data_IF_392497109095
#
_entry.id   IF_392497109095
#
_cell.length_a   1.000
_cell.length_b   1.000
_cell.length_c   1.000
_cell.angle_alpha   90.00
_cell.angle_beta   90.00
_cell.angle_gamma   90.00
#
_symmetry.space_group_name_H-M   'P 1'
#
loop_
_entity.id
_entity.type
_entity.pdbx_description
1 polymer ?
#
# COMPACT_ATOMS: atom_id res chain seq x y z
N UNK A 1 12.85 8.22 31.34
CA UNK A 1 11.83 7.11 32.24
C UNK A 1 10.70 7.78 32.56
N UNK A 2 10.73 9.00 33.04
CA UNK A 2 9.67 9.38 33.43
C UNK A 2 8.91 10.20 32.12
N UNK A 3 9.38 10.93 31.79
CA UNK A 3 8.58 11.47 29.93
C UNK A 3 8.57 10.18 29.19
N UNK A 4 9.32 9.45 29.03
CA UNK A 4 8.74 8.08 28.00
C UNK A 4 7.48 7.79 28.63
N UNK A 5 6.88 7.14 30.37
CA UNK A 5 5.56 6.79 30.22
C UNK A 5 4.42 8.21 30.50
N UNK A 6 4.99 9.25 30.78
CA UNK A 6 4.01 10.39 30.67
C UNK A 6 3.75 10.64 28.76
N UNK A 7 4.01 10.42 27.46
CA UNK A 7 4.26 9.87 26.80
C UNK A 7 3.31 9.02 26.21
N UNK A 8 3.53 7.67 26.85
CA UNK A 8 2.85 6.29 26.63
C UNK A 8 1.62 6.67 26.99
N UNK A 9 1.17 7.21 27.86
CA UNK A 9 0.50 7.47 29.00
C UNK A 9 -0.96 7.35 27.55
N UNK A 10 -1.17 7.93 26.69
CA UNK A 10 -2.71 8.11 26.49
C UNK A 10 -2.68 6.41 25.50
N UNK A 11 -2.00 6.06 24.74
CA UNK A 11 -2.00 4.58 24.35
C UNK A 11 -2.02 3.86 25.61
N UNK A 12 -1.24 3.63 26.53
CA UNK A 12 -1.66 2.62 27.42
C UNK A 12 -3.46 2.94 28.30
N UNK A 13 -3.84 3.76 28.28
CA UNK A 13 -4.97 4.04 28.53
C UNK A 13 -5.76 3.40 27.05
N UNK A 14 -5.66 3.76 26.17
CA UNK A 14 -6.86 3.35 25.23
C UNK A 14 -6.24 1.67 25.35
N UNK A 15 -5.38 1.22 25.04
CA UNK A 15 -5.43 -0.68 25.85
C UNK A 15 -6.12 -0.69 26.51
N UNK A 16 -5.81 -0.29 28.26
CA UNK A 16 -6.54 -0.31 28.94
C UNK A 16 -8.33 -0.42 28.74
N UNK A 17 -8.67 0.36 28.26
CA UNK A 17 -10.14 0.79 27.84
C UNK A 17 -10.62 -0.32 26.71
N UNK A 18 -10.11 -0.76 25.76
CA UNK A 18 -10.31 -1.23 24.41
C UNK A 18 -9.48 -2.79 24.33
N UNK A 19 -9.07 -3.18 25.76
CA UNK A 19 -8.04 -4.42 25.47
C UNK A 19 -8.54 -5.84 25.07
N UNK A 20 -10.21 -6.59 24.85
CA UNK A 20 -10.41 -7.00 24.18
C UNK A 20 -10.26 -7.20 22.62
N UNK A 21 -10.58 -5.63 22.36
CA UNK A 21 -10.20 -5.42 20.75
C UNK A 21 -8.56 -5.20 20.31
N UNK A 22 -7.73 -4.66 21.21
CA UNK A 22 -6.44 -4.35 21.44
C UNK A 22 -6.04 -6.00 21.39
N UNK A 23 -6.30 -6.78 22.02
CA UNK A 23 -5.28 -7.89 22.10
C UNK A 23 -6.04 -9.19 21.21
N UNK A 24 -7.23 -8.80 20.76
CA UNK A 24 -7.93 -9.68 19.76
C UNK A 24 -6.93 -9.68 17.90
N UNK A 25 -6.62 -8.31 17.96
CA UNK A 25 -6.04 -8.05 16.90
C UNK A 25 -4.67 -8.19 16.52
N UNK A 26 -3.91 -7.80 18.01
CA UNK A 26 -1.96 -7.92 18.12
C UNK A 26 -1.92 -9.28 18.14
N UNK A 27 -2.72 -9.92 18.88
CA UNK A 27 -2.65 -11.51 19.59
C UNK A 27 -2.20 -12.34 17.89
N UNK A 28 -3.42 -11.98 17.30
CA UNK A 28 -3.63 -12.76 15.84
C UNK A 28 -2.24 -12.23 14.76
N UNK A 29 -1.73 -11.50 15.34
CA UNK A 29 -0.39 -10.82 14.41
C UNK A 29 0.32 -11.44 14.35
N UNK A 30 0.82 -11.36 16.05
CA UNK A 30 1.72 -12.09 16.69
C UNK A 30 1.90 -13.32 16.64
N UNK A 31 1.15 -14.13 16.74
CA UNK A 31 0.62 -15.92 16.48
C UNK A 31 1.03 -15.91 14.90
N UNK A 32 0.36 -15.55 13.98
CA UNK A 32 0.15 -15.88 12.62
C UNK A 32 2.14 -15.40 12.15
N UNK A 33 3.14 -14.88 13.18
CA UNK A 33 4.66 -14.41 12.70
C UNK A 33 5.05 -15.36 13.25
N UNK A 34 4.31 -15.94 14.62
CA UNK A 34 5.60 -16.71 14.92
C UNK A 34 4.98 -18.48 14.25
N UNK A 35 4.17 -18.23 14.13
CA UNK A 35 3.43 -19.19 12.90
C UNK A 35 4.17 -20.22 11.85
N UNK A 36 4.33 -18.83 11.31
CA UNK A 36 4.71 -18.86 10.12
C UNK A 36 6.48 -19.19 10.13
N UNK A 37 6.83 -18.63 11.05
CA UNK A 37 8.52 -19.16 11.95
C UNK A 37 8.64 -20.27 12.04
N UNK A 38 7.66 -21.13 13.18
CA UNK A 38 8.05 -22.22 13.59
C UNK A 38 7.60 -23.35 11.67
N UNK A 39 6.69 -22.93 11.30
CA UNK A 39 6.16 -23.73 10.28
C UNK A 39 7.22 -24.21 9.41
N UNK A 40 8.13 -22.90 8.89
CA UNK A 40 9.02 -22.85 7.54
C UNK A 40 10.35 -21.81 7.95
N UNK A 41 10.81 -22.03 9.11
CA UNK A 41 11.89 -21.24 10.21
C UNK A 41 12.04 -19.35 9.27
N UNK A 42 13.27 -19.72 9.05
CA UNK A 42 13.74 -17.85 8.35
C UNK A 42 12.96 -17.63 7.21
N UNK A 43 13.07 -18.40 6.45
CA UNK A 43 12.97 -18.54 5.10
C UNK A 43 11.27 -17.97 4.92
N UNK A 44 10.70 -19.02 5.23
CA UNK A 44 9.07 -18.16 5.85
C UNK A 44 8.85 -17.32 6.48
N UNK A 45 9.61 -16.33 6.95
CA UNK A 45 9.44 -15.01 7.36
C UNK A 45 9.98 -13.83 5.80
N UNK A 46 10.25 -14.74 4.62
CA UNK A 46 10.72 -13.63 3.29
C UNK A 46 9.62 -12.72 3.33
N UNK A 47 8.36 -13.09 3.37
CA UNK A 47 7.27 -11.72 3.30
C UNK A 47 7.08 -11.03 3.95
N UNK A 48 7.70 -10.91 5.27
CA UNK A 48 8.08 -10.17 6.25
C UNK A 48 9.24 -9.23 6.36
N UNK A 49 10.42 -9.52 5.34
CA UNK A 49 11.67 -9.07 4.82
C UNK A 49 11.65 -8.20 3.38
N UNK A 50 10.24 -8.59 2.88
CA UNK A 50 10.16 -8.28 1.83
C UNK A 50 9.41 -6.80 1.95
N UNK A 51 8.42 -7.27 2.94
CA UNK A 51 7.04 -6.05 3.15
C UNK A 51 8.31 -4.33 3.85
N UNK A 52 9.12 -5.12 4.76
CA UNK A 52 10.06 -3.79 5.84
C UNK A 52 10.71 -2.98 4.48
N UNK A 53 11.63 -4.07 3.46
CA UNK A 53 12.16 -3.42 2.38
C UNK A 53 11.44 -2.69 1.22
N UNK A 54 10.12 -2.99 0.91
CA UNK A 54 9.19 -2.12 0.40
C UNK A 54 9.07 -1.15 0.79
N UNK A 55 8.92 -0.55 2.27
CA UNK A 55 8.99 0.82 2.86
C UNK A 55 9.90 1.34 3.02
N UNK A 56 11.14 0.87 2.73
CA UNK A 56 12.17 1.66 2.87
C UNK A 56 12.66 1.85 1.84
N UNK A 57 12.44 0.91 1.07
CA UNK A 57 13.85 0.69 -0.54
C UNK A 57 12.69 0.41 -1.39
N UNK A 58 11.78 0.62 -1.50
CA UNK A 58 10.67 -0.12 -3.08
C UNK A 58 11.33 0.11 -3.81
N UNK A 59 11.40 -0.78 -4.81
CA UNK A 59 12.03 -1.13 -6.08
C UNK A 59 11.61 0.37 -7.11
N UNK A 60 10.73 0.78 -7.18
CA UNK A 60 9.98 2.32 -7.99
C UNK A 60 10.08 3.29 -6.58
N UNK A 61 10.54 3.11 -5.79
CA UNK A 61 10.95 4.23 -4.79
C UNK A 61 10.52 6.11 -5.62
N UNK A 62 11.91 6.00 -6.98
CA UNK A 62 11.51 7.46 -7.12
C UNK A 62 10.04 7.83 -8.01
N UNK A 63 9.47 6.47 -8.48
CA UNK A 63 8.25 6.75 -9.15
C UNK A 63 7.51 7.33 -8.35
N UNK A 64 7.05 6.29 -6.86
CA UNK A 64 5.74 6.73 -6.18
C UNK A 64 5.85 7.63 -5.38
N UNK A 65 6.94 8.38 -5.34
CA UNK A 65 7.48 9.93 -4.55
C UNK A 65 6.38 10.75 -5.11
N UNK A 66 6.08 10.86 -6.65
CA UNK A 66 5.12 11.42 -6.96
C UNK A 66 3.76 10.88 -6.96
N UNK A 67 3.24 9.89 -6.35
CA UNK A 67 1.80 9.30 -5.93
C UNK A 67 1.68 9.58 -4.62
N UNK A 68 0.54 10.55 -4.64
CA UNK A 68 -0.44 10.98 -3.62
C UNK A 68 -0.53 9.88 -2.35
N UNK A 69 -0.60 8.95 -2.80
CA UNK A 69 -1.30 7.61 -1.73
C UNK A 69 0.14 6.74 -1.30
N UNK A 70 1.47 7.12 -1.34
CA UNK A 70 2.25 6.49 -1.22
C UNK A 70 3.26 7.28 -0.23
N UNK A 71 3.48 7.09 0.72
CA UNK A 71 4.15 7.62 2.18
C UNK A 71 5.93 6.85 1.66
N UNK A 72 6.28 7.26 0.88
CA UNK A 72 7.96 6.49 1.06
C UNK A 72 8.33 7.62 1.42
N UNK A 73 9.53 7.46 2.53
CA UNK A 73 10.98 8.08 3.00
C UNK A 73 11.76 8.56 2.28
N UNK A 74 11.80 9.99 1.70
CA UNK A 74 12.54 10.24 0.83
C UNK A 74 14.42 9.65 0.90
N UNK A 75 15.03 9.18 0.10
CA UNK A 75 15.95 8.45 -0.19
C UNK A 75 17.20 9.36 0.52
N UNK A 76 16.78 10.88 0.18
CA UNK A 76 17.83 12.09 0.62
C UNK A 76 17.84 12.24 1.99
N UNK A 77 16.57 11.73 2.74
CA UNK A 77 16.72 11.95 4.23
C UNK A 77 17.39 11.13 5.31
N UNK A 78 17.78 9.52 4.33
CA UNK A 78 18.66 8.57 4.83
C UNK A 78 19.71 8.88 4.96
N UNK A 79 20.35 10.49 4.43
CA UNK A 79 21.71 10.67 4.35
C UNK A 79 21.82 11.88 5.76
N UNK A 80 20.72 12.03 6.48
CA UNK A 80 20.54 12.92 7.97
C UNK A 80 20.45 11.98 9.06
N UNK A 81 19.51 10.78 8.69
CA UNK A 81 18.95 10.32 9.55
C UNK A 81 20.07 9.04 10.06
N UNK A 82 20.78 8.54 9.51
CA UNK A 82 21.47 7.51 9.46
C UNK A 82 22.79 8.21 10.29
N UNK A 83 23.53 9.30 10.12
CA UNK A 83 24.38 9.96 10.77
C UNK A 83 23.53 10.40 12.29
N UNK A 84 22.87 10.15 12.04
CA UNK A 84 21.68 11.12 13.42
C UNK A 84 21.51 10.34 14.40
N UNK A 85 21.16 9.06 13.96
CA UNK A 85 20.87 7.89 14.68
C UNK A 85 22.56 7.42 15.37
N UNK A 86 23.66 7.41 14.37
CA UNK A 86 25.02 7.41 15.10
C UNK A 86 25.23 8.04 16.17
N UNK A 87 25.46 9.15 16.11
CA UNK A 87 25.28 10.64 16.97
C UNK A 87 24.67 10.47 17.90
N UNK A 88 22.93 9.84 18.07
CA UNK A 88 22.66 9.50 19.50
C UNK A 88 23.10 8.79 19.93
N UNK A 89 23.15 7.56 19.34
CA UNK A 89 24.34 6.12 20.11
C UNK A 89 25.90 7.14 20.68
N UNK A 90 26.60 8.11 19.89
CA UNK A 90 27.55 8.16 20.54
C UNK A 90 27.16 8.67 21.76
N UNK A 91 26.18 9.63 21.66
CA UNK A 91 26.16 10.84 22.94
C UNK A 91 25.45 9.70 23.49
N UNK A 92 25.04 8.52 23.73
CA UNK A 92 24.08 7.81 24.51
C UNK A 92 22.84 8.57 25.37
N UNK A 93 22.01 9.09 24.26
CA UNK A 93 20.64 9.32 23.64
C UNK A 93 19.69 8.01 23.47
N UNK A 94 19.85 7.21 24.14
CA UNK A 94 19.49 5.96 23.94
C UNK A 94 17.80 5.63 24.18
N UNK A 95 17.35 6.64 24.86
CA UNK A 95 15.81 7.06 24.20
C UNK A 95 15.41 7.35 23.02
N UNK A 96 16.44 8.22 22.54
CA UNK A 96 16.03 8.96 20.90
C UNK A 96 16.14 7.56 19.83
N UNK A 97 16.97 6.68 20.23
CA UNK A 97 17.41 5.44 19.43
C UNK A 97 16.85 4.26 19.61
N UNK A 98 16.29 4.07 20.85
CA UNK A 98 14.98 3.05 20.96
C UNK A 98 13.61 3.90 20.04
N UNK A 99 13.01 4.87 20.33
CA UNK A 99 12.00 5.42 20.05
C UNK A 99 11.89 5.56 18.08
N UNK A 100 13.26 5.64 17.61
CA UNK A 100 13.13 5.61 16.07
C UNK A 100 13.23 4.45 15.70
N UNK A 101 13.76 2.91 16.43
CA UNK A 101 13.79 1.80 16.20
C UNK A 101 12.20 0.51 16.42
N UNK A 102 11.88 0.89 17.80
CA UNK A 102 10.75 0.54 18.29
C UNK A 102 9.64 0.05 17.40
N UNK A 103 9.03 1.33 16.64
CA UNK A 103 7.74 1.61 15.83
C UNK A 103 7.84 0.57 14.52
N UNK A 104 9.71 1.09 13.84
CA UNK A 104 9.69 0.19 12.87
C UNK A 104 10.15 -2.02 12.94
N UNK A 105 10.51 -2.33 14.25
CA UNK A 105 10.44 -3.50 14.78
C UNK A 105 9.06 -4.16 14.72
N UNK A 106 8.00 -2.90 15.69
CA UNK A 106 6.66 -3.50 15.98
C UNK A 106 5.98 -4.11 14.52
N UNK A 107 6.05 -3.04 13.40
CA UNK A 107 5.81 -2.83 11.84
C UNK A 107 6.33 -4.10 11.25
N UNK A 108 7.37 -4.74 11.45
CA UNK A 108 7.89 -6.04 11.11
C UNK A 108 7.19 -6.87 11.76
N UNK A 109 6.86 -7.22 12.97
CA UNK A 109 5.87 -8.27 13.56
C UNK A 109 4.58 -8.13 13.27
N UNK A 110 4.33 -7.15 12.78
CA UNK A 110 2.44 -6.47 12.08
C UNK A 110 2.78 -7.39 11.19
N UNK A 111 4.04 -7.63 9.66
CA UNK A 111 3.55 -7.32 8.27
C UNK A 111 3.59 -6.67 7.50
N UNK A 112 4.30 -5.87 8.10
CA UNK A 112 4.43 -4.15 7.62
C UNK A 112 3.02 -3.81 6.86
N UNK A 113 1.35 -4.04 7.53
CA UNK A 113 0.49 -3.64 7.01
C UNK A 113 -0.03 -2.52 8.08
N UNK A 114 0.09 -2.04 8.87
CA UNK A 114 0.25 -1.19 9.80
C UNK A 114 1.01 -0.03 9.42
N UNK A 115 0.69 1.45 9.49
CA UNK A 115 1.12 2.38 9.14
C UNK A 115 2.28 2.78 10.80
N UNK A 116 2.50 1.98 11.21
CA UNK A 116 3.42 2.12 12.46
C UNK A 116 4.70 2.25 12.88
N UNK A 117 5.22 2.42 11.47
CA UNK A 117 6.46 3.07 10.53
C UNK A 117 6.18 4.45 10.84
N UNK A 118 5.33 5.21 11.02
CA UNK A 118 5.13 6.47 10.67
C UNK A 118 4.87 7.01 12.26
N UNK A 119 4.83 6.09 13.01
CA UNK A 119 5.29 6.66 14.54
C UNK A 119 6.83 7.22 14.53
N UNK A 120 7.45 6.64 14.35
CA UNK A 120 8.74 6.86 14.41
C UNK A 120 9.13 8.24 13.99
N UNK A 121 8.15 8.66 12.67
CA UNK A 121 8.92 9.87 12.12
C UNK A 121 9.48 11.10 12.86
N UNK A 122 8.36 11.81 13.79
CA UNK A 122 8.71 12.89 14.23
C UNK A 122 10.22 12.26 15.43
N UNK A 123 10.64 11.14 15.36
CA UNK A 123 11.77 10.90 16.29
C UNK A 123 13.10 11.33 14.86
N UNK A 124 12.60 10.27 13.85
CA UNK A 124 13.48 10.53 13.11
C UNK A 124 13.79 12.44 12.17
N UNK A 125 13.10 12.95 12.60
CA UNK A 125 13.10 14.24 12.31
C UNK A 125 14.38 15.03 13.55
N UNK A 126 14.17 14.82 14.69
CA UNK A 126 15.07 14.72 15.99
C UNK A 126 16.32 14.15 14.88
N UNK A 127 16.40 13.22 14.97
CA UNK A 127 17.87 12.44 14.46
C UNK A 127 18.47 13.63 13.03
N UNK A 128 17.41 13.89 12.26
CA UNK A 128 18.02 14.70 10.81
C UNK A 128 18.30 16.32 11.61
N UNK A 129 17.77 16.64 12.67
CA UNK A 129 18.35 17.65 13.67
C UNK A 129 19.80 17.82 14.15
N UNK A 130 19.57 16.46 14.75
CA UNK A 130 21.51 16.24 15.46
C UNK A 130 22.35 16.12 14.43
N UNK A 131 22.13 15.58 13.18
CA UNK A 131 23.16 16.05 11.84
C UNK A 131 23.33 17.12 11.81
N UNK A 132 22.32 17.65 11.23
CA UNK A 132 22.25 19.28 10.68
C UNK A 132 23.13 19.98 12.06
N UNK A 133 23.00 19.95 13.46
CA UNK A 133 23.60 20.87 14.32
C UNK A 133 25.09 20.30 14.01
N UNK A 134 25.45 19.38 14.04
CA UNK A 134 26.96 18.51 13.77
C UNK A 134 27.42 19.13 12.70
N UNK A 135 26.88 19.25 11.48
CA UNK A 135 27.34 19.78 10.32
C UNK A 135 27.76 21.23 10.68
N UNK A 136 27.05 21.98 11.37
CA UNK A 136 26.70 23.54 11.39
C UNK A 136 28.27 23.88 12.59
N UNK A 137 27.97 22.75 13.12
CA UNK A 137 29.33 22.77 14.81
C UNK A 137 30.27 23.06 13.99
N UNK A 138 30.69 22.35 13.19
CA UNK A 138 32.17 21.19 12.57
C UNK A 138 32.31 22.38 11.17
N UNK A 139 32.24 23.60 11.30
CA UNK A 139 32.47 24.65 10.31
C UNK A 139 32.25 24.22 8.82
N UNK A 140 31.05 23.02 8.48
CA UNK A 140 30.96 22.73 7.18
C UNK A 140 29.33 23.82 7.35
N UNK A 141 29.50 25.01 7.55
CA UNK A 141 28.16 25.84 7.33
C UNK A 141 27.07 25.88 6.33
N UNK A 142 27.96 26.49 5.24
CA UNK A 142 27.22 25.81 4.26
C UNK A 142 27.11 24.86 3.61
N UNK A 143 27.81 23.97 3.64
CA UNK A 143 27.40 21.99 3.84
C UNK A 143 25.94 21.51 4.17
N UNK A 144 26.48 22.15 5.36
CA UNK A 144 24.58 22.14 6.26
C UNK A 144 23.69 22.63 5.93
N UNK A 145 23.60 24.10 5.46
CA UNK A 145 22.74 24.51 4.88
C UNK A 145 22.19 24.01 3.79
N UNK A 146 22.86 23.76 3.07
CA UNK A 146 22.50 23.06 1.68
C UNK A 146 22.02 21.87 1.52
N UNK A 147 22.64 21.00 2.36
CA UNK A 147 22.02 19.81 2.73
C UNK A 147 20.91 19.68 3.05
N UNK A 148 20.43 20.65 4.17
CA UNK A 148 18.93 20.94 4.30
C UNK A 148 18.21 21.54 3.92
N UNK A 149 18.37 22.62 3.00
CA UNK A 149 17.86 23.05 1.95
C UNK A 149 17.11 21.74 0.66
N UNK A 150 18.31 21.16 0.67
CA UNK A 150 17.79 20.36 -0.44
C UNK A 150 17.09 19.46 0.45
N UNK A 151 17.00 18.55 1.71
CA UNK A 151 16.20 17.74 1.72
C UNK A 151 14.62 18.54 2.15
N UNK A 152 14.64 19.55 2.54
CA UNK A 152 13.65 20.15 2.67
C UNK A 152 12.33 20.56 1.35
N UNK A 153 13.27 21.21 0.32
CA UNK A 153 12.94 21.21 -0.73
C UNK A 153 12.50 19.93 -2.01
N UNK A 154 13.04 19.09 -1.38
CA UNK A 154 12.87 17.56 -2.14
C UNK A 154 11.79 17.19 -1.01
N UNK A 155 11.22 17.48 0.10
CA UNK A 155 9.73 17.54 0.71
C UNK A 155 8.36 17.91 0.67
N UNK A 156 9.08 19.37 0.32
CA UNK A 156 7.96 20.85 0.38
C UNK A 156 7.60 20.69 -1.43
N UNK A 157 8.42 20.05 -2.50
CA UNK A 157 7.51 20.02 -4.09
C UNK A 157 6.73 19.25 -4.02
N UNK A 158 6.55 17.64 -3.35
CA UNK A 158 5.58 17.06 -4.26
C UNK A 158 4.03 17.63 -2.86
N UNK A 159 4.59 18.00 -1.72
CA UNK A 159 3.00 18.73 -0.77
C UNK A 159 2.78 19.68 -1.54
N UNK A 160 3.47 20.67 -2.19
CA UNK A 160 3.01 21.92 -3.06
C UNK A 160 2.02 21.83 -4.08
N UNK A 161 2.88 20.48 -4.50
CA UNK A 161 1.81 20.01 -5.67
C UNK A 161 1.05 19.16 -5.69
N UNK A 162 0.76 18.44 -4.62
CA UNK A 162 -0.28 17.84 -3.87
C UNK A 162 -1.43 19.09 -3.75
N UNK A 163 -0.70 20.43 -2.81
CA UNK A 163 -2.16 21.04 -2.38
C UNK A 163 -2.20 21.93 -3.51
N UNK A 164 -1.47 22.30 -4.76
CA UNK A 164 -2.12 22.97 -6.10
C UNK A 164 -2.87 22.29 -6.43
N UNK A 165 -3.08 20.66 -6.65
CA UNK A 165 -3.68 19.94 -7.62
C UNK A 165 -5.26 20.08 -7.02
N UNK A 166 -4.91 19.85 -5.62
CA UNK A 166 -6.30 19.97 -4.59
C UNK A 166 -7.19 20.92 -4.94
N UNK A 167 -6.26 22.56 -4.82
CA UNK A 167 -6.52 23.56 -4.81
C UNK A 167 -7.45 23.44 -6.43
N UNK A 168 -7.07 23.24 -7.33
CA UNK A 168 -7.56 23.36 -8.85
C UNK A 168 -8.99 22.89 -8.43
N UNK A 169 -9.10 21.36 -7.99
CA UNK A 169 -10.16 20.42 -8.35
C UNK A 169 -11.03 20.55 -7.38
N UNK A 170 -12.49 21.11 -6.90
CA UNK A 170 -13.15 21.27 -6.15
C UNK A 170 -14.02 19.85 -5.28
N UNK A 171 -13.52 18.69 -5.96
CA UNK A 171 -14.25 17.95 -6.05
C UNK A 171 -12.56 16.56 -4.93
N UNK A 172 -11.90 17.01 -4.83
CA UNK A 172 -11.19 16.85 -4.56
C UNK A 172 -10.55 16.59 -3.04
N UNK A 173 -11.81 15.84 -2.31
CA UNK A 173 -12.31 15.09 -0.98
C UNK A 173 -10.56 14.85 -0.20
N UNK A 174 -10.76 15.09 0.83
CA UNK A 174 -9.50 14.91 1.89
C UNK A 174 -8.80 13.17 2.01
N UNK A 175 -9.62 12.45 1.49
CA UNK A 175 -9.31 10.87 2.12
C UNK A 175 -9.91 10.08 1.29
N UNK A 176 -11.27 10.50 -0.03
CA UNK A 176 -12.17 9.47 -0.50
C UNK A 176 -13.25 9.86 -1.50
N UNK A 177 -12.01 10.16 -2.70
CA UNK A 177 -12.77 10.85 -3.89
C UNK A 177 -14.09 9.77 -4.52
N UNK A 178 -15.22 10.44 -4.39
CA UNK A 178 -16.66 9.64 -4.34
C UNK A 178 -16.52 8.78 -5.26
N UNK A 179 -15.96 8.98 -6.73
CA UNK A 179 -15.49 8.09 -7.99
C UNK A 179 -14.95 6.94 -7.28
N UNK A 180 -13.73 6.91 -6.70
CA UNK A 180 -13.01 6.13 -5.75
C UNK A 180 -12.98 5.15 -5.05
N UNK A 181 -13.95 5.69 -4.26
CA UNK A 181 -14.98 5.04 -3.26
C UNK A 181 -16.17 3.93 -4.44
N UNK A 182 -16.82 4.66 -5.30
CA UNK A 182 -17.98 4.21 -6.05
C UNK A 182 -16.90 2.85 -6.78
N UNK A 183 -15.96 3.32 -7.52
CA UNK A 183 -15.03 2.17 -8.15
C UNK A 183 -14.98 0.95 -7.03
N UNK A 184 -14.30 1.26 -5.92
CA UNK A 184 -13.99 0.29 -4.81
C UNK A 184 -14.74 -0.49 -4.14
N UNK A 185 -16.54 0.11 -4.15
CA UNK A 185 -17.27 -0.90 -4.07
C UNK A 185 -17.88 -2.17 -4.90
N UNK A 186 -17.87 -1.36 -6.09
CA UNK A 186 -18.19 -2.16 -7.39
C UNK A 186 -17.30 -3.29 -7.72
N UNK A 187 -15.72 -3.14 -7.43
CA UNK A 187 -14.65 -3.82 -7.88
C UNK A 187 -14.83 -5.25 -6.56
N UNK A 188 -15.15 -4.66 -5.43
CA UNK A 188 -15.51 -5.46 -4.01
C UNK A 188 -16.48 -6.17 -4.25
N UNK A 189 -17.48 -6.09 -4.83
CA UNK A 189 -18.59 -7.05 -5.10
C UNK A 189 -17.96 -7.91 -6.16
N UNK A 190 -17.41 -7.46 -7.48
CA UNK A 190 -16.72 -8.35 -8.17
C UNK A 190 -16.08 -9.58 -7.68
N UNK A 191 -15.02 -9.13 -6.73
CA UNK A 191 -14.43 -9.77 -5.92
C UNK A 191 -15.10 -11.06 -4.95
N UNK A 192 -15.96 -10.38 -4.47
CA UNK A 192 -16.53 -11.37 -3.80
C UNK A 192 -18.02 -12.72 -4.52
N UNK A 193 -17.90 -11.99 -5.74
CA UNK A 193 -18.69 -12.61 -6.39
C UNK A 193 -20.24 -12.51 -6.48
N UNK A 194 -20.84 -10.84 -5.85
CA UNK A 194 -21.87 -10.75 -6.04
C UNK A 194 -22.44 -10.80 -7.51
N UNK A 195 -23.87 -11.17 -7.53
CA UNK A 195 -24.53 -11.49 -8.70
C UNK A 195 -24.49 -10.17 -9.66
N UNK A 196 -24.97 -9.30 -8.78
CA UNK A 196 -25.39 -7.91 -9.42
C UNK A 196 -24.25 -6.83 -8.57
N UNK A 197 -23.19 -6.92 -8.99
CA UNK A 197 -21.98 -5.81 -8.89
C UNK A 197 -22.87 -3.96 -8.64
N UNK A 198 -22.57 -3.61 -7.75
CA UNK A 198 -22.85 -2.31 -7.66
C UNK A 198 -22.09 -1.16 -7.01
N UNK A 199 -21.94 -0.10 -7.48
CA UNK A 199 -20.94 1.33 -6.90
C UNK A 199 -21.68 1.85 -5.93
N UNK A 200 -23.20 1.69 -5.56
CA UNK A 200 -23.82 2.05 -4.34
C UNK A 200 -23.86 1.98 -3.20
N UNK A 201 -23.54 2.94 -2.14
CA UNK A 201 -23.37 2.84 -0.83
C UNK A 201 -24.24 1.74 0.32
N UNK A 202 -23.47 0.87 0.43
CA UNK A 202 -23.96 0.00 1.12
C UNK A 202 -23.63 -0.25 2.61
N UNK A 203 -25.11 -0.77 3.08
CA UNK A 203 -25.08 -0.38 4.73
C UNK A 203 -23.60 -2.23 5.32
N UNK A 204 -22.54 -1.10 6.32
CA UNK A 204 -21.48 -1.85 6.59
C UNK A 204 -20.47 -2.39 5.77
N UNK A 205 -20.70 -1.39 4.66
CA UNK A 205 -19.53 -1.97 3.27
C UNK A 205 -18.12 -2.38 3.56
N UNK A 206 -17.96 -2.20 5.30
CA UNK A 206 -16.52 -2.25 5.57
C UNK A 206 -16.62 -3.70 6.56
N UNK A 207 -17.58 -4.14 6.48
CA UNK A 207 -17.74 -5.34 7.54
C UNK A 207 -17.40 -6.58 7.25
N UNK A 208 -16.34 -6.86 7.71
CA UNK A 208 -14.97 -8.17 7.77
C UNK A 208 -15.33 -9.28 7.99
N UNK A 209 -16.87 -9.63 8.59
CA UNK A 209 -17.81 -10.86 7.91
C UNK A 209 -18.39 -11.42 7.01
N UNK A 210 -16.93 -11.85 6.23
CA UNK A 210 -17.26 -12.63 5.01
C UNK A 210 -16.06 -13.83 4.95
N UNK A 211 -16.67 -15.33 4.78
CA UNK A 211 -16.17 -16.60 4.74
C UNK A 211 -15.27 -16.30 3.17
N UNK A 212 -13.94 -16.06 3.00
CA UNK A 212 -13.35 -16.01 2.07
C UNK A 212 -12.80 -17.20 1.40
N UNK A 213 -13.37 -18.94 2.27
CA UNK A 213 -13.57 -19.98 1.87
C UNK A 213 -14.68 -20.27 0.29
N UNK A 214 -15.53 -19.66 0.71
CA UNK A 214 -16.51 -19.00 -0.06
C UNK A 214 -16.86 -18.47 -1.12
N UNK A 215 -15.37 -18.28 -1.68
CA UNK A 215 -15.40 -17.16 -2.53
C UNK A 215 -14.98 -17.67 -3.89
N UNK A 216 -15.54 -18.13 -4.59
CA UNK A 216 -15.61 -19.23 -5.74
C UNK A 216 -14.54 -18.71 -6.83
N UNK A 217 -13.86 -17.72 -6.85
CA UNK A 217 -13.08 -16.92 -7.59
C UNK A 217 -11.81 -16.17 -7.30
N UNK A 218 -10.53 -16.32 -8.04
CA UNK A 218 -9.23 -15.41 -7.55
C UNK A 218 -9.18 -14.48 -8.18
N UNK A 219 -8.90 -13.20 -7.86
CA UNK A 219 -9.02 -11.82 -8.39
C UNK A 219 -7.83 -11.15 -8.55
N UNK A 220 -7.81 -10.84 -9.69
CA UNK A 220 -6.47 -9.87 -10.12
C UNK A 220 -7.52 -8.17 -10.48
N UNK A 221 -6.93 -7.12 -9.41
CA UNK A 221 -7.95 -5.95 -10.15
C UNK A 221 -6.53 -5.04 -10.15
N UNK A 222 -7.10 -4.13 -11.61
CA UNK A 222 -6.36 -2.83 -11.75
C UNK A 222 -6.92 -1.00 -12.05
N UNK A 223 -7.53 -0.81 -10.87
CA UNK A 223 -8.02 0.95 -10.59
C UNK A 223 -7.13 1.51 -11.46
N UNK A 224 -7.57 2.45 -11.80
CA UNK A 224 -6.72 3.60 -12.10
C UNK A 224 -6.87 4.59 -11.50
N UNK A 225 -7.41 5.19 -10.52
CA UNK A 225 -6.81 5.91 -9.61
C UNK A 225 -7.05 5.65 -8.37
N UNK A 226 -8.06 4.73 -7.68
CA UNK A 226 -8.94 4.29 -6.77
C UNK A 226 -7.50 3.35 -5.96
N UNK A 227 -6.70 3.30 -5.86
CA UNK A 227 -5.32 2.58 -5.34
C UNK A 227 -5.75 2.47 -4.27
N UNK A 228 -5.29 3.86 -3.20
CA UNK A 228 -5.57 3.48 -1.73
C UNK A 228 -6.68 3.29 -1.11
N UNK A 229 -8.13 3.64 -2.05
CA UNK A 229 -9.16 3.53 -1.30
C UNK A 229 -9.61 1.75 -1.68
N UNK A 230 -8.80 1.32 -2.47
CA UNK A 230 -9.07 -0.64 -2.81
C UNK A 230 -8.28 -1.42 -2.04
N UNK A 231 -7.52 -0.47 -0.96
CA UNK A 231 -6.73 -0.98 0.20
C UNK A 231 -7.76 -1.36 1.41
N UNK A 232 -8.66 -0.44 1.56
CA UNK A 232 -9.44 0.07 2.46
C UNK A 232 -10.60 -1.14 2.40
N UNK A 233 -11.34 -1.75 1.37
CA UNK A 233 -12.43 -1.99 0.29
C UNK A 233 -11.80 -3.67 0.21
N UNK A 234 -11.09 -4.05 0.34
CA UNK A 234 -10.39 -5.00 -0.25
C UNK A 234 -9.13 -5.85 1.19
N UNK A 235 -8.95 -4.81 1.96
CA UNK A 235 -8.53 -5.54 3.22
C UNK A 235 -9.11 -7.29 4.02
N UNK A 236 -10.08 -7.74 3.80
CA UNK A 236 -10.78 -8.97 3.96
C UNK A 236 -10.25 -10.42 2.80
N UNK A 237 -9.65 -9.67 1.63
CA UNK A 237 -9.70 -10.25 0.72
C UNK A 237 -8.11 -10.84 -0.10
N UNK A 238 -7.37 -10.57 0.88
CA UNK A 238 -5.80 -10.11 0.50
C UNK A 238 -5.73 -9.35 -0.92
N UNK A 239 -5.96 -8.02 -0.52
CA UNK A 239 -5.94 -6.72 -1.30
C UNK A 239 -4.67 -7.06 -2.03
N UNK A 240 -3.34 -7.01 -1.52
CA UNK A 240 -2.06 -7.10 -1.90
C UNK A 240 -1.64 -8.30 -2.90
N UNK A 241 -2.44 -8.52 -3.18
CA UNK A 241 -2.41 -10.02 -3.86
C UNK A 241 -3.35 -10.09 -4.66
N UNK A 242 -4.70 -9.40 -4.83
CA UNK A 242 -5.58 -8.55 -5.66
C UNK A 242 -4.91 -7.76 -6.86
N UNK A 243 -3.89 -6.70 -6.10
CA UNK A 243 -3.47 -5.41 -6.31
C UNK A 243 -2.16 -5.74 -6.92
N UNK A 244 -1.51 -6.43 -6.81
CA UNK A 244 -0.47 -6.93 -7.08
C UNK A 244 -0.23 -6.55 -9.07
N UNK A 245 -1.43 -6.70 -9.70
CA UNK A 245 -2.02 -6.52 -10.99
C UNK A 245 -1.61 -4.99 -11.71
N UNK A 246 -1.45 -4.14 -10.47
CA UNK A 246 -1.10 -2.67 -10.78
C UNK A 246 0.72 -1.98 -10.56
N UNK A 247 1.13 -3.52 -9.75
CA UNK A 247 2.65 -3.52 -9.46
C UNK A 247 2.37 -2.33 -7.97
N UNK A 248 1.01 -2.44 -7.52
CA UNK A 248 1.60 -1.53 -5.82
C UNK A 248 1.42 -0.02 -6.32
N UNK A 249 0.00 -0.05 -7.15
CA UNK A 249 -0.54 1.69 -7.46
C UNK A 249 0.57 2.39 -8.73
N UNK A 250 1.34 1.54 -9.31
CA UNK A 250 2.43 1.99 -10.65
C UNK A 250 2.20 2.38 -11.62
N UNK A 251 0.71 1.93 -11.81
CA UNK A 251 -0.30 2.16 -13.04
C UNK A 251 -0.36 3.83 -13.69
N UNK A 252 -0.40 4.73 -13.09
CA UNK A 252 -0.54 6.11 -13.09
C UNK A 252 0.67 6.53 -13.77
N UNK A 253 2.03 5.79 -13.28
CA UNK A 253 3.25 5.88 -13.76
C UNK A 253 3.97 5.58 -15.19
N UNK A 254 3.38 4.21 -14.82
CA UNK A 254 3.59 3.75 -16.12
C UNK A 254 2.85 3.49 -17.44
N UNK A 255 4.08 3.49 -18.42
CA UNK A 255 3.10 3.59 -20.03
C UNK A 255 2.57 2.06 -20.38
N UNK A 256 1.13 2.26 -21.14
CA UNK A 256 0.22 0.93 -21.17
C UNK A 256 1.47 -0.29 -21.75
N UNK A 257 2.17 0.04 -22.63
CA UNK A 257 2.97 -1.39 -22.46
C UNK A 257 3.71 -1.93 -21.48
N UNK A 258 4.06 -0.73 -20.13
CA UNK A 258 4.74 -1.56 -18.86
C UNK A 258 3.61 -2.20 -17.68
N UNK A 259 2.44 -1.95 -18.07
CA UNK A 259 1.30 -2.25 -17.60
C UNK A 259 0.68 -3.32 -17.68
N UNK A 260 0.30 -3.92 -19.23
CA UNK A 260 0.55 -5.37 -20.08
C UNK A 260 1.74 -6.10 -19.47
N UNK A 261 3.04 -5.61 -19.50
CA UNK A 261 3.76 -6.30 -18.56
C UNK A 261 3.55 -6.87 -17.13
N UNK A 262 3.21 -6.23 -16.34
CA UNK A 262 2.74 -6.26 -14.94
C UNK A 262 2.06 -7.33 -15.22
N UNK A 263 0.16 -7.21 -15.69
CA UNK A 263 -0.06 -7.69 -15.61
C UNK A 263 -0.24 -9.49 -16.34
N UNK A 264 0.78 -9.67 -17.32
CA UNK A 264 1.34 -10.64 -17.74
C UNK A 264 2.40 -11.17 -16.54
N UNK A 265 3.36 -10.60 -15.72
CA UNK A 265 3.86 -11.47 -15.33
C UNK A 265 3.04 -11.86 -14.09
N UNK A 266 2.23 -11.23 -13.35
CA UNK A 266 1.01 -11.66 -12.71
C UNK A 266 0.98 -12.88 -12.42
N UNK A 267 0.33 -12.96 -13.91
CA UNK A 267 -0.83 -14.18 -14.19
C UNK A 267 0.36 -15.81 -14.44
N UNK A 268 1.83 -15.10 -15.10
CA UNK A 268 2.51 -16.12 -15.02
C UNK A 268 3.07 -16.74 -13.77
N UNK A 269 3.36 -15.68 -12.84
CA UNK A 269 3.21 -15.94 -11.22
C UNK A 269 2.11 -16.82 -10.18
N UNK A 270 1.01 -16.38 -11.03
CA UNK A 270 -0.03 -17.04 -10.34
C UNK A 270 -0.13 -18.44 -10.25
N UNK A 271 -0.38 -18.77 -8.72
CA UNK A 271 -0.56 -20.11 -8.66
C UNK A 271 -1.98 -20.81 -8.23
N UNK A 272 -2.44 -21.53 -9.77
CA UNK A 272 -3.61 -21.71 -9.83
C UNK A 272 -4.08 -22.87 -8.92
N UNK A 273 -5.61 -22.12 -8.13
CA UNK A 273 -5.82 -22.73 -6.65
C UNK A 273 -7.42 -23.59 -7.76
N UNK A 274 -7.83 -24.18 -6.80
CA UNK A 274 -9.07 -24.61 -7.58
C UNK A 274 -10.70 -24.12 -7.71
N UNK A 275 -10.34 -22.78 -8.31
CA UNK A 275 -10.95 -21.48 -8.35
C UNK A 275 -10.49 -20.50 -9.47
N UNK A 276 -12.20 -20.12 -10.56
CA UNK A 276 -11.82 -19.41 -11.22
C UNK A 276 -11.35 -18.23 -10.90
N UNK A 277 -10.69 -17.69 -12.28
CA UNK A 277 -9.56 -16.68 -12.09
C UNK A 277 -10.39 -15.17 -12.80
N UNK A 278 -10.47 -14.20 -12.16
CA UNK A 278 -11.29 -12.86 -12.67
C UNK A 278 -9.79 -11.99 -12.77
N UNK A 279 -9.85 -11.30 -14.04
CA UNK A 279 -8.87 -10.46 -14.23
C UNK A 279 -9.97 -9.38 -14.59
N UNK A 280 -9.57 -8.27 -13.74
CA UNK A 280 -10.40 -6.91 -13.50
C UNK A 280 -9.40 -5.50 -13.60
N UNK A 281 -10.07 -4.53 -14.81
CA UNK A 281 -9.74 -3.17 -14.99
C UNK A 281 -10.58 -1.83 -15.00
N UNK A 282 -10.41 -0.88 -14.12
CA UNK A 282 -11.02 -0.26 -15.13
C UNK A 282 -10.57 0.89 -16.29
N UNK A 283 -11.64 0.97 -17.26
CA UNK A 283 -11.42 1.68 -18.79
C UNK A 283 -10.51 2.88 -18.54
N UNK A 284 -9.58 2.99 -19.09
CA UNK A 284 -8.73 4.58 -19.60
C UNK A 284 -7.90 4.28 -20.20
N UNK A 285 -7.07 5.09 -21.19
CA UNK A 285 -6.44 5.36 -21.88
C UNK A 285 -5.38 4.57 -21.69
N UNK A 286 -4.82 3.96 -20.13
CA UNK A 286 -3.78 3.16 -19.40
C UNK A 286 -3.36 2.15 -19.53
N UNK A 287 -5.24 1.45 -19.50
CA UNK A 287 -5.25 0.18 -19.38
C UNK A 287 -6.16 -0.34 -20.82
N UNK A 288 -6.31 0.55 -21.45
CA UNK A 288 -6.63 0.19 -23.23
C UNK A 288 -6.28 -0.78 -23.78
N UNK A 289 -4.88 -0.78 -23.73
CA UNK A 289 -3.62 -1.84 -24.12
C UNK A 289 -4.11 -3.10 -23.99
N UNK A 290 -3.82 -2.98 -22.47
CA UNK A 290 -4.44 -4.29 -21.75
C UNK A 290 -4.98 -4.85 -21.56
N UNK A 291 -6.27 -3.95 -21.85
CA UNK A 291 -7.55 -4.71 -21.73
C UNK A 291 -7.65 -5.40 -23.59
N UNK A 292 -7.24 -4.45 -24.68
CA UNK A 292 -7.56 -4.92 -25.99
C UNK A 292 -6.74 -6.48 -26.30
N UNK A 293 -5.67 -6.43 -25.73
CA UNK A 293 -4.47 -7.64 -25.39
C UNK A 293 -4.91 -8.73 -24.81
N UNK A 294 -6.12 -9.05 -23.50
CA UNK A 294 -6.57 -9.98 -22.95
C UNK A 294 -7.99 -10.29 -23.55
N UNK A 295 -8.32 -9.78 -24.39
CA UNK A 295 -9.42 -9.95 -24.68
C UNK A 295 -9.65 -11.09 -26.10
N UNK A 296 -8.71 -10.55 -26.50
CA UNK A 296 -8.41 -12.36 -27.66
C UNK A 296 -8.57 -13.72 -26.53
N UNK A 297 -8.61 -13.81 -25.40
CA UNK A 297 -8.37 -14.76 -24.75
C UNK A 297 -9.53 -15.07 -23.98
N UNK A 298 -10.85 -14.48 -24.60
CA UNK A 298 -12.28 -14.79 -24.44
C UNK A 298 -12.67 -16.39 -24.47
N UNK A 299 -12.15 -17.07 -25.06
CA UNK A 299 -12.47 -18.39 -25.85
C UNK A 299 -11.75 -19.06 -24.06
N UNK A 300 -11.37 -18.82 -23.61
CA UNK A 300 -10.75 -19.42 -21.99
C UNK A 300 -12.05 -19.47 -21.04
N UNK A 301 -13.22 -18.44 -21.56
CA UNK A 301 -13.46 -17.50 -20.59
C UNK A 301 -14.93 -16.79 -20.76
N UNK A 302 -15.18 -15.85 -20.01
CA UNK A 302 -16.51 -14.67 -20.50
C UNK A 302 -15.62 -13.34 -19.85
N UNK A 303 -16.18 -12.54 -20.79
CA UNK A 303 -15.84 -10.99 -20.32
C UNK A 303 -17.22 -10.15 -20.20
N UNK A 304 -16.74 -9.26 -19.74
CA UNK A 304 -18.56 -8.20 -19.94
C UNK A 304 -17.76 -6.61 -19.37
N UNK A 305 -18.59 -5.73 -19.43
CA UNK A 305 -17.87 -4.90 -19.31
C UNK A 305 -19.45 -4.05 -18.28
N UNK A 306 -19.00 -3.22 -16.71
CA UNK A 306 -20.27 -2.83 -16.06
C UNK A 306 -19.58 -0.94 -15.95
N UNK A 307 -20.54 -0.75 -16.10
CA UNK A 307 -20.34 0.81 -16.34
C UNK A 307 -21.20 1.20 -15.32
N UNK A 308 -20.91 2.30 -14.64
CA UNK A 308 -21.43 2.99 -14.12
C UNK A 308 -21.42 4.85 -13.91
N UNK A 309 -22.12 5.84 -12.94
CA UNK A 309 -21.58 7.11 -12.93
C UNK A 309 -21.94 7.94 -11.35
N UNK A 310 -20.93 8.64 -10.90
CA UNK A 310 -21.15 9.08 -9.75
C UNK A 310 -21.11 10.26 -9.63
N UNK A 311 -21.75 11.69 -9.43
CA UNK A 311 -21.44 13.32 -9.60
C UNK A 311 -20.97 13.48 -11.09
N UNK A 312 -21.52 12.44 -12.13
CA UNK A 312 -21.31 13.55 -13.43
C UNK A 312 -20.46 12.43 -13.99
N UNK A 313 -19.45 12.06 -13.33
CA UNK A 313 -17.70 10.99 -13.36
C UNK A 313 -18.26 9.88 -13.57
N UNK A 314 -18.54 9.38 -15.21
CA UNK A 314 -18.54 7.74 -15.76
C UNK A 314 -17.25 7.13 -15.57
N UNK A 315 -17.67 6.29 -15.11
CA UNK A 315 -16.86 5.02 -15.52
C UNK A 315 -17.44 3.72 -15.24
N UNK A 316 -16.21 2.73 -16.46
CA UNK A 316 -15.92 1.21 -16.55
C UNK A 316 -15.35 0.64 -15.86
N UNK A 317 -15.76 -0.82 -16.08
CA UNK A 317 -14.80 -2.06 -15.80
C UNK A 317 -15.63 -2.86 -16.22
N UNK A 318 -14.12 -3.19 -17.24
CA UNK A 318 -14.46 -4.95 -17.89
C UNK A 318 -13.39 -6.05 -17.00
N UNK A 319 -13.97 -6.87 -17.18
CA UNK A 319 -13.97 -7.87 -16.14
C UNK A 319 -13.61 -8.99 -17.25
N UNK A 320 -12.80 -9.67 -17.19
CA UNK A 320 -12.27 -11.11 -18.18
C UNK A 320 -12.37 -12.24 -16.47
N UNK A 321 -13.41 -13.20 -17.08
CA UNK A 321 -13.05 -14.57 -16.27
C UNK A 321 -12.74 -15.74 -16.81
N UNK A 322 -11.90 -16.22 -16.28
CA UNK A 322 -10.90 -17.41 -16.98
C UNK A 322 -11.34 -18.77 -16.02
N UNK A 323 -12.13 -19.55 -16.67
CA UNK A 323 -12.02 -20.68 -15.94
C UNK A 323 -11.38 -21.41 -15.65
N UNK A 324 -11.13 -22.56 -14.51
CA UNK A 324 -10.29 -22.88 -13.75
C UNK A 324 -9.52 -24.04 -14.48
N UNK A 325 -10.40 -24.67 -15.52
CA UNK A 325 -9.74 -26.06 -16.26
C UNK A 325 -8.91 -25.19 -17.37
N UNK A 326 -8.67 -24.32 -17.48
CA UNK A 326 -7.90 -23.47 -18.58
C UNK A 326 -6.99 -22.78 -18.51
N UNK A 327 -6.68 -22.44 -17.31
CA UNK A 327 -6.16 -21.37 -16.40
C UNK A 327 -4.60 -21.87 -16.98
N UNK A 328 -4.39 -23.09 -16.80
CA UNK A 328 -2.67 -23.50 -17.21
C UNK A 328 -2.76 -23.41 -18.89
N UNK A 329 -3.16 -23.31 -19.43
CA UNK A 329 -3.39 -23.13 -20.60
C UNK A 329 -3.44 -21.17 -21.00
N UNK A 330 -4.65 -21.07 -20.65
CA UNK A 330 -4.72 -19.27 -20.82
C UNK A 330 -2.50 -18.97 -20.42
N UNK A 331 -2.32 -19.64 -19.23
CA UNK A 331 -1.03 -18.66 -18.92
C UNK A 331 0.35 -19.27 -19.80
N UNK A 332 0.06 -20.37 -20.57
CA UNK A 332 0.96 -20.96 -21.48
C UNK A 332 0.84 -19.70 -22.96
N UNK A 333 -0.11 -19.49 -23.26
CA UNK A 333 -0.56 -18.64 -24.96
C UNK A 333 -0.42 -17.16 -24.29
N UNK A 334 -0.20 -16.27 -22.66
CA UNK A 334 0.34 -15.27 -22.72
C UNK A 334 1.49 -14.74 -22.37
#
# INVERSE_FOLDING_TARGET
MASFIIAATPLIFYILFNYSAYNIRERNLIQEFFSQYQNGGVLALQPYFDQIKEVFLSKYTFRRWFLPDFYVIPPTYYLLILPGLFLALIKRRFEIVFLAVIPVMAAFFSGAYDFRVLIAVPIWVILMAFSLNWLLKHNWFWGGITVGFICVALGLFPSVKYLWNVSKNPNYFWLLPHKDVAVSRLVQDIVVGVKNPSSKMKWNEFNRKINTSAISYDTFAAPVEAYAVMHLYLQNYNDKKILTFIDQGNQLLATPEQILNFNISTIKNYSPANKDLKLVWEISDRSSYAINFFRRYNKYGKDEIISDNVDGNQFSIYVLTINNRYINKFKNEI
#
